data_IF_793171215061
#
_entry.id   IF_793171215061
#
_cell.length_a   1.000
_cell.length_b   1.000
_cell.length_c   1.000
_cell.angle_alpha   90.00
_cell.angle_beta   90.00
_cell.angle_gamma   90.00
#
_symmetry.space_group_name_H-M   'P 1'
#
loop_
_entity.id
_entity.type
_entity.pdbx_description
1 polymer ?
#
# COMPACT_ATOMS: atom_id res chain seq x y z
N UNK A 1 -34.11 -8.05 2.24
CA UNK A 1 -32.80 -7.44 2.93
C UNK A 1 -31.20 -7.71 1.96
N UNK A 2 -31.18 -7.47 0.97
CA UNK A 2 -29.85 -7.38 0.14
C UNK A 2 -28.88 -5.79 0.03
N UNK A 3 -30.16 -4.75 0.34
CA UNK A 3 -29.44 -3.43 0.06
C UNK A 3 -28.34 -3.10 1.46
N UNK A 4 -28.22 -3.88 2.53
CA UNK A 4 -26.93 -3.10 3.63
C UNK A 4 -25.77 -3.92 4.15
N UNK A 5 -25.98 -5.05 3.62
CA UNK A 5 -24.63 -5.50 3.32
C UNK A 5 -23.95 -5.42 1.95
N UNK A 6 -24.58 -4.55 0.77
CA UNK A 6 -23.40 -3.74 -0.16
C UNK A 6 -23.42 -2.46 0.07
N UNK A 7 -23.99 -1.91 1.04
CA UNK A 7 -23.44 -1.02 1.75
C UNK A 7 -22.36 -0.93 2.86
N UNK A 8 -21.71 -1.90 3.46
CA UNK A 8 -20.82 -2.64 4.50
C UNK A 8 -19.38 -2.73 3.46
N UNK A 9 -19.63 -3.35 2.21
CA UNK A 9 -18.64 -3.52 0.87
C UNK A 9 -18.11 -2.28 0.67
N UNK A 10 -18.99 -1.15 0.06
CA UNK A 10 -18.84 -0.40 -0.28
C UNK A 10 -17.84 0.72 1.01
N UNK A 11 -18.57 0.97 2.15
CA UNK A 11 -17.51 1.40 3.21
C UNK A 11 -15.93 0.87 3.30
N UNK A 12 -15.99 -0.60 3.50
CA UNK A 12 -14.54 -0.84 3.91
C UNK A 12 -13.34 -0.76 2.42
N UNK A 13 -14.66 -0.70 1.23
CA UNK A 13 -13.78 -0.51 -0.06
C UNK A 13 -13.21 0.92 0.17
N UNK A 14 -13.95 1.86 0.73
CA UNK A 14 -13.73 3.36 0.79
C UNK A 14 -12.71 3.36 2.06
N UNK A 15 -12.92 2.80 3.03
CA UNK A 15 -11.46 3.17 4.17
C UNK A 15 -10.83 2.55 4.16
N UNK A 16 -10.28 1.48 3.24
CA UNK A 16 -8.96 0.66 2.73
C UNK A 16 -8.41 1.40 1.46
N UNK A 17 -9.35 1.69 0.59
CA UNK A 17 -8.62 3.24 -0.39
C UNK A 17 -8.15 4.23 0.30
N UNK A 18 -8.87 4.41 1.74
CA UNK A 18 -8.69 5.84 2.27
C UNK A 18 -7.29 5.69 2.91
N UNK A 19 -7.15 4.60 3.35
CA UNK A 19 -5.43 3.66 4.40
C UNK A 19 -4.68 3.58 3.63
N UNK A 20 -4.80 3.28 2.09
CA UNK A 20 -3.60 2.75 1.38
C UNK A 20 -3.11 4.34 0.53
N UNK A 21 -3.97 5.23 0.12
CA UNK A 21 -3.84 6.51 -0.17
C UNK A 21 -3.36 7.50 0.90
N UNK A 22 -3.71 7.19 2.18
CA UNK A 22 -3.01 7.74 3.44
C UNK A 22 -1.67 7.70 3.76
N UNK A 23 -1.44 5.98 3.41
CA UNK A 23 -0.26 5.71 3.78
C UNK A 23 0.87 5.84 2.90
N UNK A 24 0.31 6.00 1.59
CA UNK A 24 1.53 6.67 0.19
C UNK A 24 1.82 7.80 0.63
N UNK A 25 -0.04 8.38 0.88
CA UNK A 25 0.72 10.26 0.97
C UNK A 25 1.66 10.97 2.65
N UNK A 26 1.66 9.64 3.54
CA UNK A 26 2.31 9.78 5.23
C UNK A 26 3.18 10.20 4.82
N UNK A 27 4.42 9.32 3.96
CA UNK A 27 5.62 9.33 3.60
C UNK A 27 6.14 10.67 2.77
N UNK A 28 5.06 11.32 2.25
CA UNK A 28 6.20 12.27 1.90
C UNK A 28 5.42 13.44 3.02
N UNK A 29 4.83 13.52 3.97
CA UNK A 29 4.52 14.17 5.21
C UNK A 29 5.98 14.15 6.13
N UNK A 30 6.17 12.54 6.73
CA UNK A 30 7.06 11.98 6.96
C UNK A 30 8.51 12.23 6.89
N UNK A 31 8.52 12.73 5.09
CA UNK A 31 10.02 12.22 4.92
C UNK A 31 11.31 13.36 5.40
N UNK A 32 10.86 14.44 6.38
CA UNK A 32 11.31 15.37 7.09
C UNK A 32 12.23 14.81 7.69
N UNK A 33 11.23 14.42 8.78
CA UNK A 33 11.07 14.21 10.30
C UNK A 33 11.81 12.98 10.14
N UNK A 34 11.74 12.03 9.20
CA UNK A 34 12.60 10.65 9.41
C UNK A 34 14.41 10.85 8.21
N UNK A 35 14.16 11.96 7.43
CA UNK A 35 15.87 12.14 7.27
C UNK A 35 16.17 12.66 8.13
N UNK A 36 15.42 13.51 9.19
CA UNK A 36 16.42 13.90 11.05
C UNK A 36 16.55 13.27 11.39
N UNK A 37 15.52 12.52 11.63
CA UNK A 37 15.63 10.99 12.83
C UNK A 37 16.77 9.75 12.53
N UNK A 38 16.91 9.72 11.04
CA UNK A 38 17.36 8.51 10.89
C UNK A 38 19.03 8.94 10.24
N UNK A 39 19.03 10.02 9.76
CA UNK A 39 20.31 10.92 9.17
C UNK A 39 20.12 10.47 7.67
N UNK A 40 19.35 9.72 7.05
CA UNK A 40 19.39 9.61 5.90
C UNK A 40 18.69 10.15 4.86
N UNK A 41 18.85 10.14 3.68
CA UNK A 41 19.41 10.99 2.28
C UNK A 41 17.88 11.61 1.97
N UNK A 42 17.05 12.55 2.47
CA UNK A 42 15.54 12.65 1.30
C UNK A 42 15.66 11.95 0.11
N UNK A 43 16.69 12.33 -0.62
CA UNK A 43 16.81 11.41 -1.93
C UNK A 43 16.46 9.96 -1.76
N UNK A 44 17.32 9.33 -0.99
CA UNK A 44 16.53 7.57 -0.61
C UNK A 44 15.32 7.49 0.07
N UNK A 45 14.90 8.13 0.82
CA UNK A 45 13.61 8.27 1.11
C UNK A 45 12.35 8.16 -0.28
N UNK A 46 12.56 9.45 -0.68
CA UNK A 46 11.78 9.62 -2.15
C UNK A 46 11.86 8.87 -3.65
N UNK A 47 12.97 7.83 -2.98
CA UNK A 47 12.80 6.64 -4.17
C UNK A 47 12.40 5.16 -3.55
N UNK A 48 12.29 5.25 -2.63
CA UNK A 48 11.33 4.31 -2.01
C UNK A 48 9.95 4.51 -2.31
N UNK A 49 9.21 5.59 -2.48
CA UNK A 49 7.88 6.29 -2.76
C UNK A 49 7.61 5.89 -4.43
N UNK A 50 8.93 6.25 -5.09
CA UNK A 50 8.71 5.71 -6.90
C UNK A 50 8.95 4.23 -7.32
N UNK A 51 9.34 3.84 -6.54
CA UNK A 51 9.29 2.16 -6.07
C UNK A 51 8.56 1.83 -5.70
N UNK A 52 7.57 2.11 -4.61
CA UNK A 52 6.58 1.92 -4.58
C UNK A 52 5.25 2.09 -5.56
N UNK A 53 5.41 3.20 -6.21
CA UNK A 53 4.51 3.39 -7.54
C UNK A 53 4.65 2.55 -8.56
N UNK A 54 5.67 2.43 -8.98
CA UNK A 54 6.02 1.41 -9.81
C UNK A 54 5.41 0.10 -9.72
N UNK A 55 5.89 -0.27 -8.47
CA UNK A 55 5.48 -1.62 -7.83
C UNK A 55 4.23 -1.82 -8.08
N UNK A 56 3.64 -0.77 -7.61
CA UNK A 56 1.62 -0.76 -7.34
C UNK A 56 1.08 -0.78 -9.08
N UNK A 57 1.25 0.10 -9.86
CA UNK A 57 1.45 -0.56 -11.22
C UNK A 57 1.60 -1.47 -11.91
N UNK A 58 2.66 -2.75 -11.27
CA UNK A 58 2.95 -3.52 -12.15
C UNK A 58 2.11 -4.58 -11.62
N UNK A 59 1.76 -4.38 -10.08
CA UNK A 59 1.16 -5.41 -9.55
C UNK A 59 -0.15 -5.20 -9.28
N UNK A 60 -1.19 -3.91 -9.84
CA UNK A 60 -2.05 -3.86 -10.23
C UNK A 60 -2.98 -4.89 -11.50
N UNK A 61 -1.89 -5.37 -12.50
CA UNK A 61 -2.71 -5.90 -13.63
C UNK A 61 -2.60 -7.82 -12.88
N UNK A 62 -1.53 -7.97 -12.08
CA UNK A 62 -1.92 -9.53 -10.99
C UNK A 62 -2.85 -9.33 -10.28
N UNK A 63 -3.10 -8.31 -9.65
CA UNK A 63 -4.61 -7.91 -8.73
C UNK A 63 -5.63 -7.81 -9.36
N UNK A 64 -5.67 -7.26 -10.70
CA UNK A 64 -7.22 -6.98 -11.27
C UNK A 64 -7.06 -8.36 -11.74
N UNK A 65 -6.73 -9.43 -12.46
CA UNK A 65 -6.86 -10.75 -13.00
C UNK A 65 -6.99 -11.44 -11.61
N UNK A 66 -6.51 -11.68 -10.71
CA UNK A 66 -7.16 -12.14 -9.36
C UNK A 66 -8.48 -12.01 -8.73
N UNK A 67 -8.66 -10.44 -8.78
CA UNK A 67 -10.24 -9.87 -8.57
C UNK A 67 -10.70 -10.14 -9.56
N UNK A 68 -10.77 -10.19 -11.08
CA UNK A 68 -11.81 -11.24 -11.66
C UNK A 68 -12.04 -12.37 -11.83
N UNK A 69 -11.10 -13.89 -11.15
CA UNK A 69 -11.07 -14.79 -10.77
C UNK A 69 -11.75 -15.31 -10.23
N UNK A 70 -11.26 -14.58 -8.54
CA UNK A 70 -11.65 -15.11 -7.36
C UNK A 70 -12.66 -13.89 -6.19
N UNK A 71 -12.99 -13.07 -7.04
CA UNK A 71 -13.86 -11.97 -6.93
C UNK A 71 -13.08 -10.92 -5.90
N UNK A 72 -13.83 -9.78 -5.51
CA UNK A 72 -12.66 -8.93 -5.14
C UNK A 72 -12.80 -9.06 -3.64
N UNK A 73 -13.86 -9.40 -2.78
CA UNK A 73 -13.54 -9.47 -1.48
C UNK A 73 -12.18 -10.36 -0.60
N UNK A 74 -11.18 -11.56 -1.18
CA UNK A 74 -10.50 -12.42 -0.65
C UNK A 74 -9.13 -11.39 -1.03
N UNK A 75 -9.35 -10.96 -2.48
CA UNK A 75 -8.30 -9.57 -3.11
C UNK A 75 -8.22 -8.57 -1.74
N UNK A 76 -8.83 -7.83 -1.83
CA UNK A 76 -9.35 -6.56 -0.85
C UNK A 76 -8.19 -6.78 0.60
N UNK A 77 -9.06 -7.81 1.15
CA UNK A 77 -8.58 -8.54 2.66
C UNK A 77 -7.09 -8.85 2.69
N UNK A 78 -6.85 -9.44 1.65
CA UNK A 78 -5.26 -9.80 1.57
C UNK A 78 -4.44 -8.61 1.24
N UNK A 79 -4.94 -7.82 0.59
CA UNK A 79 -4.00 -6.44 0.42
C UNK A 79 -4.28 -5.48 1.34
N UNK A 80 -5.40 -5.39 2.22
CA UNK A 80 -4.83 -4.74 3.51
C UNK A 80 -4.53 -5.52 4.54
N UNK A 81 -3.98 -6.56 4.51
CA UNK A 81 -3.74 -7.47 5.41
C UNK A 81 -2.00 -6.95 5.05
N UNK A 82 -1.55 -7.43 3.65
CA UNK A 82 0.04 -7.08 3.21
C UNK A 82 0.37 -5.27 3.63
N UNK A 83 -0.50 -4.70 3.18
CA UNK A 83 -0.29 -3.08 3.59
C UNK A 83 0.33 -3.02 5.18
N UNK A 84 -0.57 -3.85 5.80
CA UNK A 84 -0.49 -3.69 7.21
C UNK A 84 1.24 -4.29 7.75
N UNK A 85 1.67 -5.69 7.38
CA UNK A 85 1.98 -5.89 7.73
C UNK A 85 3.50 -5.28 6.93
N UNK A 86 3.27 -4.97 5.68
CA UNK A 86 4.34 -4.11 4.76
C UNK A 86 5.17 -3.09 5.69
N UNK A 87 3.87 -1.85 6.00
CA UNK A 87 4.48 -0.58 7.01
C UNK A 87 4.76 -1.28 8.48
N UNK A 88 4.24 -2.68 9.63
CA UNK A 88 5.08 -2.84 10.74
C UNK A 88 6.04 -3.18 10.03
N UNK A 89 6.96 -4.12 9.15
CA UNK A 89 7.95 -4.29 8.52
C UNK A 89 8.80 -2.99 8.60
N UNK A 90 8.25 -1.93 7.76
CA UNK A 90 9.28 -1.21 7.68
C UNK A 90 9.40 -0.14 8.51
N UNK A 91 8.63 -0.53 9.30
CA UNK A 91 8.64 0.33 10.91
C UNK A 91 10.16 0.00 11.83
N UNK A 92 10.50 -1.36 11.33
CA UNK A 92 11.58 -2.27 11.74
C UNK A 92 12.69 -1.72 11.05
N UNK A 93 12.98 -1.33 9.39
CA UNK A 93 13.92 -1.48 9.12
C UNK A 93 15.05 -0.49 9.74
N UNK A 94 16.05 -0.70 9.80
CA UNK A 94 17.53 -0.02 10.17
C UNK A 94 18.38 0.28 9.03
N UNK A 95 18.30 0.37 8.14
CA UNK A 95 19.13 0.56 7.28
C UNK A 95 17.97 1.36 5.67
N UNK A 96 18.51 2.35 4.60
CA UNK A 96 17.51 2.77 3.85
C UNK A 96 17.71 2.14 2.92
N UNK A 97 18.25 0.97 2.11
CA UNK A 97 17.91 -0.18 1.50
C UNK A 97 17.13 -0.93 2.00
N UNK A 98 16.64 -1.51 2.53
CA UNK A 98 16.29 -2.45 3.61
C UNK A 98 14.24 -1.51 3.75
N UNK A 99 14.64 -0.49 4.38
CA UNK A 99 13.24 0.42 4.24
C UNK A 99 12.80 0.47 2.10
N UNK A 100 13.40 1.32 1.10
CA UNK A 100 13.59 1.43 0.12
C UNK A 100 13.01 -0.33 -0.38
N UNK A 101 13.36 -1.16 0.01
CA UNK A 101 12.97 -2.78 -0.65
C UNK A 101 11.51 -2.95 0.08
N UNK A 102 11.60 -2.79 1.37
CA UNK A 102 9.85 -3.60 1.91
C UNK A 102 8.85 -2.19 2.02
N UNK A 103 9.30 -1.32 1.76
CA UNK A 103 8.27 0.14 1.26
C UNK A 103 7.97 0.09 0.10
N UNK A 104 9.27 0.19 -0.78
CA UNK A 104 9.04 0.00 -2.09
C UNK A 104 8.62 -1.07 -2.96
N UNK A 105 8.52 -2.20 -2.66
CA UNK A 105 8.16 -3.23 -3.19
C UNK A 105 7.15 -3.98 -2.51
N UNK A 106 7.41 -4.17 -1.42
CA UNK A 106 6.04 -4.88 -0.44
C UNK A 106 4.97 -4.01 -0.46
N UNK A 107 4.71 -2.65 0.30
CA UNK A 107 3.67 -1.68 0.26
C UNK A 107 3.10 -1.39 -0.87
N UNK A 108 3.90 -0.82 -1.65
CA UNK A 108 3.29 -1.22 -3.46
C UNK A 108 3.02 -1.80 -4.14
N UNK A 109 3.18 -3.32 -3.78
CA UNK A 109 2.63 -4.39 -4.33
C UNK A 109 1.57 -4.77 -3.46
N UNK A 110 1.14 -4.44 -2.07
CA UNK A 110 -0.22 -4.71 -1.67
C UNK A 110 -1.16 -3.49 -1.86
N UNK A 111 -0.69 -2.38 -2.10
CA UNK A 111 -0.99 -1.49 -2.40
C UNK A 111 -2.20 -1.49 -3.84
N UNK A 112 -1.41 -2.27 -4.76
CA UNK A 112 -2.01 -2.62 -6.09
C UNK A 112 -3.30 -3.08 -6.04
N UNK A 113 -2.99 -4.21 -4.90
CA UNK A 113 -4.39 -5.04 -5.02
C UNK A 113 -5.23 -4.41 -4.10
N UNK A 114 -5.75 -2.88 -3.61
CA UNK A 114 -6.66 -2.57 -3.08
C UNK A 114 -7.27 -1.40 -3.90
N UNK A 115 -6.39 -1.05 -5.03
CA UNK A 115 -7.16 -0.16 -6.11
C UNK A 115 -6.99 -0.75 -7.04
N UNK A 116 -6.79 -1.78 -7.59
CA UNK A 116 -7.47 -2.47 -8.54
C UNK A 116 -9.04 -2.92 -8.62
N UNK A 117 -9.35 -3.16 -7.76
CA UNK A 117 -10.95 -3.49 -7.61
C UNK A 117 -11.75 -2.69 -7.22
N UNK A 118 -11.24 -1.79 -6.88
CA UNK A 118 -12.28 -0.03 -6.61
C UNK A 118 -12.80 0.89 -8.19
N UNK A 119 -11.96 0.76 -9.23
CA UNK A 119 -11.63 1.42 -10.36
C UNK A 119 -12.72 0.08 -11.47
#
# INVERSE_FOLDING_TARGET
MRLQYGWVVVAAGALMGCVAIGALFSLAVFLQPMSEATGWSRTGISTAMTLDFLTMGVAAFGWGALTDRFGPRPVVLAGALLVGAGLALASRATSLLEFQLIYGVVVGAAAGAILAPTM
#
